data_IF_593422597514
#
_entry.id   IF_593422597514
#
_cell.length_a   1.000
_cell.length_b   1.000
_cell.length_c   1.000
_cell.angle_alpha   90.00
_cell.angle_beta   90.00
_cell.angle_gamma   90.00
#
_symmetry.space_group_name_H-M   'P 1'
#
loop_
_entity.id
_entity.type
_entity.pdbx_description
1 polymer ?
#
# COMPACT_ATOMS: atom_id res chain seq x y z
N UNK A 1 -25.07 -22.56 -27.93
CA UNK A 1 -25.81 -21.97 -26.55
C UNK A 1 -26.28 -20.54 -26.87
N UNK A 2 -27.86 -20.58 -26.60
CA UNK A 2 -27.99 -19.16 -26.51
C UNK A 2 -27.45 -18.37 -25.34
N UNK A 3 -27.48 -16.98 -25.75
CA UNK A 3 -27.09 -15.78 -25.23
C UNK A 3 -27.34 -15.39 -23.31
N UNK A 4 -29.01 -16.40 -23.86
CA UNK A 4 -29.91 -16.37 -22.97
C UNK A 4 -29.08 -17.14 -21.09
N UNK A 5 -28.14 -17.92 -21.60
CA UNK A 5 -27.16 -18.92 -20.14
C UNK A 5 -25.88 -18.46 -20.08
N UNK A 6 -25.89 -17.00 -20.62
CA UNK A 6 -24.43 -16.12 -20.07
C UNK A 6 -25.06 -14.94 -19.54
N UNK A 7 -26.16 -14.68 -19.69
CA UNK A 7 -27.05 -13.90 -18.60
C UNK A 7 -27.48 -14.06 -17.29
N UNK A 8 -27.13 -15.32 -16.88
CA UNK A 8 -27.83 -16.41 -15.57
C UNK A 8 -26.65 -16.10 -14.99
N UNK A 9 -25.34 -15.94 -15.08
CA UNK A 9 -23.85 -15.39 -14.58
C UNK A 9 -23.70 -14.75 -13.68
N UNK A 10 -23.82 -13.74 -14.70
CA UNK A 10 -24.00 -12.04 -13.83
C UNK A 10 -25.22 -11.84 -12.80
N UNK A 11 -25.25 -12.53 -11.97
CA UNK A 11 -26.08 -11.83 -10.76
C UNK A 11 -24.85 -11.33 -10.01
N UNK A 12 -25.02 -10.10 -10.46
CA UNK A 12 -24.13 -8.88 -9.60
C UNK A 12 -24.66 -9.11 -8.16
N UNK A 13 -23.44 -9.30 -7.45
CA UNK A 13 -23.54 -9.80 -6.32
C UNK A 13 -23.85 -8.68 -4.81
N UNK A 14 -25.14 -8.06 -5.18
CA UNK A 14 -25.81 -7.38 -4.12
C UNK A 14 -26.19 -7.62 -2.87
N UNK A 15 -25.78 -8.14 -2.12
CA UNK A 15 -25.70 -8.96 -1.09
C UNK A 15 -25.58 -7.29 -0.19
N UNK A 16 -27.29 -7.07 0.83
CA UNK A 16 -27.03 -6.02 1.49
C UNK A 16 -25.71 -5.76 2.30
N UNK A 17 -24.72 -4.91 2.23
CA UNK A 17 -23.98 -4.85 3.68
C UNK A 17 -23.85 -5.22 4.86
N UNK A 18 -25.35 -5.31 5.49
CA UNK A 18 -25.85 -5.33 6.65
C UNK A 18 -25.78 -6.70 6.73
N UNK A 19 -25.94 -8.08 5.63
CA UNK A 19 -25.72 -9.55 5.61
C UNK A 19 -24.74 -10.18 6.08
N UNK A 20 -23.12 -9.26 5.83
CA UNK A 20 -22.18 -10.48 5.51
C UNK A 20 -21.49 -9.87 7.24
N UNK A 21 -21.84 -9.06 7.96
CA UNK A 21 -21.48 -9.03 9.44
C UNK A 21 -22.32 -10.34 10.23
N UNK A 22 -23.46 -10.29 9.90
CA UNK A 22 -24.32 -11.22 10.62
C UNK A 22 -23.59 -13.12 11.08
N UNK A 23 -23.60 -12.71 12.81
CA UNK A 23 -22.95 -14.20 13.30
C UNK A 23 -21.51 -14.00 13.14
N UNK A 24 -20.91 -12.70 12.73
CA UNK A 24 -19.22 -12.38 12.76
C UNK A 24 -18.80 -12.31 14.26
N UNK A 25 -17.73 -13.07 14.64
CA UNK A 25 -17.02 -12.54 15.88
C UNK A 25 -16.14 -11.58 15.58
N UNK A 26 -16.34 -10.71 16.68
CA UNK A 26 -15.55 -9.66 16.80
C UNK A 26 -14.86 -9.48 17.65
N UNK A 27 -13.63 -9.06 17.75
CA UNK A 27 -13.25 -8.79 19.45
C UNK A 27 -12.43 -7.14 19.15
N UNK A 28 -13.14 -6.48 20.44
CA UNK A 28 -12.45 -5.41 20.81
C UNK A 28 -11.55 -4.74 22.06
N UNK A 29 -10.74 -4.52 21.55
CA UNK A 29 -9.52 -4.05 22.93
C UNK A 29 -9.55 -2.62 23.03
N UNK A 30 -10.02 -1.82 23.69
CA UNK A 30 -10.08 -0.43 23.87
C UNK A 30 -9.58 -0.36 25.62
N UNK A 31 -9.37 0.46 26.23
CA UNK A 31 -9.33 0.59 27.11
C UNK A 31 -10.49 1.86 28.02
N UNK A 32 -11.21 2.40 26.89
CA UNK A 32 -12.53 3.32 27.15
C UNK A 32 -13.83 2.39 27.56
N UNK A 33 -13.83 2.30 28.56
CA UNK A 33 -15.14 1.58 28.73
C UNK A 33 -17.37 1.93 27.84
N UNK A 34 -16.98 3.06 27.90
CA UNK A 34 -17.88 4.15 26.92
C UNK A 34 -17.75 3.40 25.97
N UNK A 35 -16.71 4.21 24.98
CA UNK A 35 -16.20 3.34 23.23
C UNK A 35 -16.16 2.04 23.39
N UNK A 36 -16.03 1.03 23.98
CA UNK A 36 -16.18 0.17 24.23
C UNK A 36 -17.90 -0.39 24.02
N UNK A 37 -18.64 -0.14 24.86
CA UNK A 37 -20.23 -0.18 25.03
C UNK A 37 -20.90 0.40 23.76
N UNK A 38 -20.86 1.58 23.75
CA UNK A 38 -20.87 1.83 22.09
C UNK A 38 -20.77 1.26 21.07
N UNK A 39 -19.58 0.79 20.54
CA UNK A 39 -18.78 -0.01 19.52
C UNK A 39 -19.88 -1.26 19.43
N UNK A 40 -19.72 -2.25 20.71
CA UNK A 40 -20.80 -3.16 20.70
C UNK A 40 -22.05 -2.87 20.33
N UNK A 41 -22.33 -1.99 20.94
CA UNK A 41 -24.38 -1.93 20.97
C UNK A 41 -24.30 -1.49 18.86
N UNK A 42 -23.70 -0.87 18.64
CA UNK A 42 -23.73 -1.02 17.23
C UNK A 42 -23.51 -2.54 16.29
N UNK A 43 -22.91 -2.74 16.45
CA UNK A 43 -22.48 -4.48 16.46
C UNK A 43 -23.22 -5.27 16.67
N UNK A 44 -23.57 -5.33 17.68
CA UNK A 44 -24.83 -6.28 18.06
C UNK A 44 -25.89 -5.90 17.30
N UNK A 45 -26.43 -4.59 17.30
CA UNK A 45 -27.53 -4.67 15.91
C UNK A 45 -27.11 -4.67 14.26
N UNK A 46 -26.19 -5.17 14.10
CA UNK A 46 -25.80 -6.30 13.40
C UNK A 46 -25.72 -7.27 13.25
N UNK A 47 -25.71 -8.30 14.12
CA UNK A 47 -26.47 -9.79 14.46
C UNK A 47 -24.51 -10.19 14.68
N UNK A 48 -23.64 -9.09 15.35
CA UNK A 48 -22.22 -9.81 15.04
C UNK A 48 -22.22 -10.59 16.97
N UNK A 49 -21.26 -10.86 17.41
CA UNK A 49 -21.30 -11.56 18.38
C UNK A 49 -19.70 -10.71 18.90
N UNK A 50 -19.95 -10.21 19.72
CA UNK A 50 -18.85 -9.36 20.53
C UNK A 50 -18.04 -9.61 21.48
N UNK A 51 -17.14 -9.60 21.78
CA UNK A 51 -16.18 -9.99 23.17
C UNK A 51 -15.20 -8.57 23.32
N UNK A 52 -15.35 -8.66 24.55
CA UNK A 52 -14.65 -7.17 24.65
C UNK A 52 -13.36 -7.41 26.40
N UNK A 53 -12.18 -6.70 25.52
CA UNK A 53 -10.93 -6.55 25.96
C UNK A 53 -10.72 -5.29 26.82
N UNK A 54 -10.26 -5.10 28.50
CA UNK A 54 -9.95 -3.58 28.62
C UNK A 54 -8.47 -3.27 28.29
N UNK A 55 -7.53 -4.53 28.13
CA UNK A 55 -6.07 -3.76 27.91
C UNK A 55 -5.59 -4.96 26.73
N UNK A 56 -4.44 -4.40 26.08
CA UNK A 56 -3.79 -5.71 25.17
C UNK A 56 -3.67 -7.19 25.53
N UNK A 57 -3.44 -7.24 26.90
CA UNK A 57 -3.01 -8.20 27.59
C UNK A 57 -4.15 -9.39 27.71
N UNK A 58 -5.01 -8.81 28.09
CA UNK A 58 -6.49 -9.78 28.03
C UNK A 58 -6.95 -9.97 26.22
N UNK A 59 -6.32 -9.24 25.71
CA UNK A 59 -6.97 -9.29 24.20
C UNK A 59 -5.93 -10.38 23.97
N UNK A 60 -4.74 -10.70 24.07
CA UNK A 60 -3.65 -11.95 23.70
C UNK A 60 -4.68 -12.96 24.25
N UNK A 61 -4.50 -12.74 25.45
CA UNK A 61 -5.51 -14.09 26.41
C UNK A 61 -6.36 -14.87 25.76
N UNK A 62 -7.59 -14.24 25.23
CA UNK A 62 -8.76 -14.09 24.69
C UNK A 62 -8.55 -14.49 23.08
N UNK A 63 -7.43 -14.00 22.24
CA UNK A 63 -6.93 -14.90 21.27
C UNK A 63 -5.92 -15.83 21.34
N UNK A 64 -5.56 -16.34 22.45
CA UNK A 64 -5.17 -17.99 22.21
C UNK A 64 -6.75 -18.72 23.14
N UNK A 65 -7.34 -18.52 23.67
CA UNK A 65 -8.47 -19.45 23.32
C UNK A 65 -9.97 -19.08 22.49
N UNK A 66 -10.09 -18.13 21.56
CA UNK A 66 -10.62 -18.37 19.89
C UNK A 66 -10.45 -17.01 19.60
N UNK A 67 -10.13 -17.37 17.60
CA UNK A 67 -9.71 -16.35 17.30
C UNK A 67 -11.22 -15.87 16.56
N UNK A 68 -11.21 -14.85 16.54
CA UNK A 68 -12.46 -13.97 16.11
C UNK A 68 -12.09 -13.94 14.57
N UNK A 69 -13.04 -12.88 14.19
CA UNK A 69 -13.22 -12.56 12.44
C UNK A 69 -12.66 -11.44 12.20
N UNK A 70 -12.50 -10.57 12.85
CA UNK A 70 -12.16 -9.20 12.63
C UNK A 70 -11.88 -8.64 14.37
N UNK A 71 -10.68 -8.29 14.41
CA UNK A 71 -10.28 -7.29 15.58
C UNK A 71 -9.81 -5.98 15.74
N UNK A 72 -11.19 -5.16 16.44
CA UNK A 72 -10.99 -3.86 16.38
C UNK A 72 -10.04 -3.15 17.97
N UNK A 73 -9.11 -2.24 17.65
CA UNK A 73 -8.01 -2.08 19.04
C UNK A 73 -7.58 -0.91 18.69
N UNK A 74 -7.46 -0.40 20.17
CA UNK A 74 -6.95 1.14 20.52
C UNK A 74 -5.67 0.95 20.13
N UNK A 75 -5.06 1.70 20.06
CA UNK A 75 -3.44 2.46 20.29
C UNK A 75 -2.97 2.72 21.71
N UNK A 76 -3.81 3.38 22.33
CA UNK A 76 -4.20 4.61 23.71
C UNK A 76 -4.44 3.80 24.67
N UNK A 77 -3.67 2.63 24.75
CA UNK A 77 -4.18 1.65 26.09
C UNK A 77 -2.66 1.81 27.60
N UNK A 78 -2.91 1.74 28.59
CA UNK A 78 -2.26 1.41 30.09
C UNK A 78 -2.10 -0.44 29.74
N UNK A 79 -0.45 -0.47 30.40
CA UNK A 79 -0.25 -2.10 30.48
C UNK A 79 0.46 -2.69 29.18
N UNK A 80 -0.35 -2.61 28.56
CA UNK A 80 0.68 -3.18 27.58
C UNK A 80 0.14 -2.03 26.04
N UNK A 81 0.84 -1.41 25.79
CA UNK A 81 0.80 -0.90 24.59
C UNK A 81 0.07 -1.30 23.09
N UNK A 82 -1.14 -0.59 23.05
CA UNK A 82 -1.78 -1.26 21.79
C UNK A 82 -1.26 -1.25 20.46
N UNK A 83 -0.13 -0.66 20.55
CA UNK A 83 0.95 -0.76 19.45
C UNK A 83 2.07 -2.57 19.95
N UNK A 84 2.39 -2.40 20.34
CA UNK A 84 3.17 -3.52 21.21
C UNK A 84 2.07 -5.13 20.77
N UNK A 85 0.60 -4.88 21.04
CA UNK A 85 -0.39 -5.67 21.02
C UNK A 85 -0.57 -6.06 19.45
N UNK A 86 -0.40 -5.17 18.78
CA UNK A 86 -0.93 -5.09 17.47
C UNK A 86 0.41 -5.89 16.60
N UNK A 87 1.69 -6.00 17.30
CA UNK A 87 3.03 -6.24 16.81
C UNK A 87 2.82 -8.02 16.90
N UNK A 88 2.62 -8.10 17.89
CA UNK A 88 2.39 -8.93 18.62
C UNK A 88 1.34 -9.89 17.88
N UNK A 89 -0.09 -9.69 17.92
CA UNK A 89 -0.82 -10.69 16.77
C UNK A 89 -0.39 -10.29 15.25
N UNK A 90 -0.40 -9.63 14.92
CA UNK A 90 0.08 -10.14 12.91
C UNK A 90 1.28 -10.91 13.45
N UNK A 91 2.23 -11.26 13.94
CA UNK A 91 3.17 -12.38 14.05
C UNK A 91 2.81 -13.18 14.25
N UNK A 92 2.01 -13.61 15.43
CA UNK A 92 1.23 -15.05 15.51
C UNK A 92 -0.04 -15.03 14.72
N UNK A 93 -0.83 -14.17 14.39
CA UNK A 93 -2.09 -14.13 13.45
C UNK A 93 -2.15 -13.66 12.20
N UNK A 94 -1.31 -13.79 11.51
CA UNK A 94 -1.21 -13.17 9.87
C UNK A 94 -2.34 -12.99 9.21
N UNK A 95 -2.99 -13.78 9.37
CA UNK A 95 -4.81 -13.85 8.96
C UNK A 95 -5.87 -13.42 9.27
N UNK A 96 -5.70 -12.75 10.25
CA UNK A 96 -6.56 -12.22 11.63
C UNK A 96 -6.95 -10.73 10.90
N UNK A 97 -7.65 -9.73 10.36
CA UNK A 97 -8.44 -8.92 9.55
C UNK A 97 -8.14 -7.87 11.49
N UNK A 98 -7.11 -6.83 11.46
CA UNK A 98 -6.71 -6.06 12.34
C UNK A 98 -7.76 -4.75 11.62
N UNK A 99 -8.20 -4.07 12.68
CA UNK A 99 -8.62 -2.54 12.49
C UNK A 99 -8.33 -1.81 13.59
N UNK A 100 -7.62 -0.84 13.59
CA UNK A 100 -6.76 0.02 14.46
C UNK A 100 -7.65 1.42 14.79
N UNK A 101 -8.62 1.37 16.02
CA UNK A 101 -9.10 2.76 16.57
C UNK A 101 -8.40 3.64 17.78
N UNK A 102 -7.45 4.82 16.95
CA UNK A 102 -6.96 5.70 18.18
C UNK A 102 -7.24 7.07 18.29
N UNK A 103 -7.29 7.37 19.47
CA UNK A 103 -7.94 8.60 19.87
C UNK A 103 -6.65 9.71 19.57
N UNK A 104 -5.31 9.29 19.70
CA UNK A 104 -4.47 9.72 19.43
C UNK A 104 -4.55 10.04 17.51
N UNK A 105 -4.77 11.47 16.85
CA UNK A 105 -4.46 11.22 15.66
C UNK A 105 -3.06 11.54 15.37
N UNK A 106 -2.33 10.83 16.27
CA UNK A 106 -0.54 10.45 16.32
C UNK A 106 -0.62 9.84 14.88
N UNK A 107 -0.14 10.33 13.85
CA UNK A 107 -0.60 9.47 12.88
C UNK A 107 1.52 8.59 12.43
N UNK A 108 2.45 9.01 13.28
CA UNK A 108 3.57 7.91 13.60
C UNK A 108 2.86 6.85 13.95
N UNK A 109 1.89 6.16 14.77
CA UNK A 109 1.00 5.98 15.25
C UNK A 109 0.50 5.09 14.36
N UNK A 110 -0.40 5.69 13.49
CA UNK A 110 -0.88 5.12 11.84
C UNK A 110 0.03 4.32 11.17
N UNK A 111 1.22 5.14 11.11
CA UNK A 111 2.39 4.74 9.81
C UNK A 111 2.70 3.26 10.25
N UNK A 112 3.03 3.40 11.27
CA UNK A 112 3.62 2.01 11.62
C UNK A 112 2.50 0.81 12.25
N UNK A 113 1.46 1.26 12.52
CA UNK A 113 0.20 0.08 12.35
C UNK A 113 -0.22 -0.43 10.99
N UNK A 114 -0.31 0.76 10.15
CA UNK A 114 -0.21 0.15 8.71
C UNK A 114 1.03 -0.43 8.11
N UNK A 115 2.16 -0.16 7.82
CA UNK A 115 3.50 -1.25 8.39
C UNK A 115 2.78 -2.79 8.94
N UNK A 116 2.82 -2.64 9.78
CA UNK A 116 2.20 -4.14 10.50
C UNK A 116 1.31 -5.17 9.65
N UNK A 117 0.60 -4.22 8.68
CA UNK A 117 -0.45 -4.94 7.53
C UNK A 117 -1.66 -5.04 8.35
N UNK A 118 -2.39 -3.80 9.37
CA UNK A 118 -3.30 -3.51 10.14
C UNK A 118 -4.52 -3.55 8.29
N UNK A 119 -5.42 -3.82 8.12
CA UNK A 119 -6.39 -3.75 7.42
C UNK A 119 -6.87 -2.07 7.31
N UNK A 120 -7.21 -1.77 8.39
CA UNK A 120 -7.69 0.19 8.23
C UNK A 120 -7.50 0.56 9.57
N UNK A 121 -7.24 1.99 9.56
CA UNK A 121 -7.20 2.61 10.63
C UNK A 121 -8.50 3.76 10.61
N UNK A 122 -9.33 4.16 11.94
CA UNK A 122 -10.24 4.77 12.42
C UNK A 122 -9.75 5.85 13.55
N UNK A 123 -10.03 7.45 13.37
CA UNK A 123 -9.78 8.22 14.32
C UNK A 123 -10.91 8.64 15.22
N UNK A 124 -10.96 8.44 16.86
CA UNK A 124 -11.73 8.62 18.19
C UNK A 124 -12.11 10.22 17.66
N UNK A 125 -12.84 10.54 17.79
CA UNK A 125 -14.38 10.32 17.86
C UNK A 125 -14.65 9.55 16.45
N UNK A 126 -15.31 8.55 16.51
CA UNK A 126 -15.84 8.28 15.52
C UNK A 126 -17.54 8.79 15.19
N UNK A 127 -17.74 10.06 14.23
CA UNK A 127 -18.78 10.63 14.19
C UNK A 127 -20.08 9.86 13.25
N UNK A 128 -19.23 9.09 12.66
CA UNK A 128 -20.14 8.26 11.46
C UNK A 128 -20.30 6.83 12.04
N UNK A 129 -21.13 6.24 12.29
CA UNK A 129 -21.39 4.94 12.79
C UNK A 129 -20.76 4.07 11.36
N UNK A 130 -21.36 4.44 10.35
CA UNK A 130 -21.61 3.50 8.91
C UNK A 130 -20.23 3.50 8.54
N UNK A 131 -18.79 4.29 9.06
CA UNK A 131 -17.73 4.46 8.25
C UNK A 131 -16.92 3.14 9.31
N UNK A 132 -16.98 2.70 10.20
CA UNK A 132 -16.65 1.45 10.94
C UNK A 132 -17.41 0.13 10.84
N UNK A 133 -18.72 0.26 10.06
CA UNK A 133 -19.87 -0.52 9.41
C UNK A 133 -18.67 -1.01 8.13
N UNK A 134 -18.61 0.19 7.51
CA UNK A 134 -17.95 0.05 5.98
C UNK A 134 -16.24 -0.84 5.94
N UNK A 135 -15.82 0.35 6.91
CA UNK A 135 -14.20 -0.77 7.24
C UNK A 135 -14.38 -2.32 7.44
N UNK A 136 -15.44 -2.70 8.79
CA UNK A 136 -15.31 -3.86 9.10
C UNK A 136 -15.75 -4.87 7.79
N UNK A 137 -16.96 -4.20 6.91
CA UNK A 137 -16.95 -5.23 6.13
C UNK A 137 -15.96 -5.64 4.95
N UNK A 138 -14.86 -4.38 4.62
CA UNK A 138 -14.18 -4.30 3.77
C UNK A 138 -13.31 -5.24 4.50
N UNK A 139 -12.85 -5.76 5.53
CA UNK A 139 -11.87 -6.14 6.24
C UNK A 139 -12.12 -7.89 6.46
N UNK A 140 -13.39 -7.81 6.63
CA UNK A 140 -13.65 -9.26 6.55
C UNK A 140 -14.10 -9.79 4.85
N UNK A 141 -14.44 -8.96 3.86
CA UNK A 141 -14.62 -9.51 2.66
C UNK A 141 -13.30 -9.77 1.91
N UNK A 142 -11.90 -9.14 2.35
CA UNK A 142 -10.54 -9.67 1.91
C UNK A 142 -10.23 -10.64 3.03
N UNK A 143 -10.32 -11.10 4.13
CA UNK A 143 -10.44 -12.13 4.93
C UNK A 143 -10.57 -13.42 3.71
N UNK A 144 -11.71 -13.69 3.21
CA UNK A 144 -13.09 -14.72 2.30
C UNK A 144 -11.97 -14.86 1.11
N UNK A 145 -11.56 -14.00 0.86
CA UNK A 145 -10.94 -13.83 -0.82
C UNK A 145 -9.34 -14.70 -0.47
N UNK A 146 -9.05 -14.00 0.66
CA UNK A 146 -7.74 -14.32 0.84
C UNK A 146 -6.84 -15.48 1.40
N UNK A 147 -7.05 -16.73 0.60
CA UNK A 147 -6.55 -18.09 1.14
C UNK A 147 -4.84 -17.78 0.41
N UNK A 148 -4.48 -16.97 -0.23
CA UNK A 148 -3.01 -16.92 -0.77
C UNK A 148 -2.14 -15.21 -0.88
N UNK A 149 -3.19 -13.94 -0.33
CA UNK A 149 -3.48 -12.72 -0.89
C UNK A 149 -2.91 -11.63 0.34
N UNK A 150 -1.83 -11.18 0.11
CA UNK A 150 -1.37 -10.18 1.25
C UNK A 150 -1.29 -8.85 -0.04
N UNK A 151 -2.53 -8.17 0.65
CA UNK A 151 -3.13 -7.10 -0.17
C UNK A 151 -1.83 -6.00 0.54
N UNK A 152 -0.81 -5.21 -0.42
CA UNK A 152 0.07 -3.93 0.07
C UNK A 152 -1.52 -2.63 0.55
N UNK A 153 -0.75 -2.10 1.68
CA UNK A 153 -1.76 -0.92 1.97
C UNK A 153 -2.01 -0.12 1.45
N UNK A 154 -1.52 0.10 0.72
CA UNK A 154 -1.94 1.30 -0.96
C UNK A 154 -3.07 0.42 -1.64
N UNK A 155 -2.89 -0.57 -1.96
CA UNK A 155 -3.98 -1.07 -2.77
C UNK A 155 -5.22 -1.35 -2.26
N UNK A 156 -5.38 -1.56 -0.77
CA UNK A 156 -6.33 -1.28 -0.11
C UNK A 156 -7.17 -0.26 0.06
N UNK A 157 -6.36 0.56 0.17
CA UNK A 157 -7.08 2.42 0.01
C UNK A 157 -7.49 2.53 -1.01
N UNK A 158 -7.19 2.67 -2.35
CA UNK A 158 -7.54 2.57 -3.57
C UNK A 158 -8.74 2.02 -4.17
N UNK A 159 -8.60 0.61 -3.63
CA UNK A 159 -9.35 -0.59 -4.36
C UNK A 159 -9.10 -1.00 -5.78
N UNK A 160 -8.20 -1.02 -6.32
CA UNK A 160 -8.23 -0.79 -7.70
C UNK A 160 -8.75 -1.82 -8.63
N UNK A 161 -9.69 -3.09 -7.88
CA UNK A 161 -10.01 -3.76 -8.04
C UNK A 161 -11.53 -3.66 -8.44
N UNK A 162 -12.36 -2.97 -8.20
CA UNK A 162 -13.58 -2.57 -8.41
C UNK A 162 -14.16 -0.73 -7.73
N UNK A 163 -13.96 -0.17 -9.16
CA UNK A 163 -14.67 0.88 -8.78
C UNK A 163 -16.05 1.16 -8.20
N UNK A 164 -15.83 0.75 -7.05
CA UNK A 164 -17.30 1.02 -6.56
C UNK A 164 -17.48 2.19 -5.82
N UNK A 165 -18.16 3.35 -5.89
CA UNK A 165 -18.30 4.84 -5.80
C UNK A 165 -18.92 4.55 -4.34
N UNK A 166 -19.27 3.36 -3.56
CA UNK A 166 -19.64 3.75 -2.02
C UNK A 166 -18.28 3.98 -1.24
N UNK A 167 -17.42 3.87 -1.96
CA UNK A 167 -16.36 4.20 -0.73
C UNK A 167 -15.03 5.28 -1.04
N UNK A 168 -15.43 6.22 -1.90
CA UNK A 168 -14.92 7.38 -2.16
C UNK A 168 -14.62 8.37 -1.06
N UNK A 169 -16.06 8.41 0.14
CA UNK A 169 -15.80 8.87 1.25
C UNK A 169 -14.78 9.03 2.72
N UNK A 170 -14.31 7.67 2.38
CA UNK A 170 -13.41 6.67 3.72
C UNK A 170 -12.35 7.23 2.74
N UNK A 171 -11.79 6.76 1.75
CA UNK A 171 -10.50 7.27 0.96
C UNK A 171 -10.29 8.59 0.99
N UNK A 172 -11.42 9.61 0.55
CA UNK A 172 -11.56 10.84 0.49
C UNK A 172 -10.76 11.41 2.33
N UNK A 173 -11.51 10.62 3.32
CA UNK A 173 -11.37 11.04 4.55
C UNK A 173 -9.64 10.52 4.80
N UNK A 174 -9.18 9.69 4.89
CA UNK A 174 -7.70 9.22 4.75
C UNK A 174 -6.82 10.20 4.20
N UNK A 175 -7.51 10.71 2.73
CA UNK A 175 -6.12 11.19 2.58
C UNK A 175 -6.58 12.77 2.48
N UNK A 176 -7.29 13.23 2.75
CA UNK A 176 -7.49 14.43 3.36
C UNK A 176 -6.87 14.57 4.89
N UNK A 177 -6.82 13.78 5.53
CA UNK A 177 -5.87 13.92 6.58
C UNK A 177 -4.78 13.50 6.54
N UNK A 178 -4.06 12.70 5.55
CA UNK A 178 -2.96 12.79 5.28
C UNK A 178 -2.36 14.15 4.28
N UNK A 179 -3.03 15.10 3.73
CA UNK A 179 -2.82 16.24 3.34
C UNK A 179 -2.33 17.17 4.54
N UNK A 180 -3.84 17.19 5.28
CA UNK A 180 -3.71 18.72 6.49
C UNK A 180 -2.46 18.11 7.19
N UNK A 181 -1.69 16.73 7.52
CA UNK A 181 -0.77 16.88 8.20
C UNK A 181 0.62 16.46 7.46
N UNK A 182 1.44 17.47 6.91
CA UNK A 182 2.59 17.18 6.06
C UNK A 182 3.75 16.04 6.62
N UNK A 183 4.05 16.17 8.06
CA UNK A 183 4.69 15.50 8.89
C UNK A 183 4.55 14.02 8.42
N UNK A 184 3.03 13.72 8.74
CA UNK A 184 2.55 12.13 8.67
C UNK A 184 2.62 11.39 7.49
N UNK A 185 2.49 12.18 6.44
CA UNK A 185 2.50 11.37 5.09
C UNK A 185 4.02 11.70 4.85
N UNK A 186 4.68 12.16 4.70
CA UNK A 186 6.48 12.40 5.15
C UNK A 186 6.61 11.23 5.86
N UNK A 187 6.55 11.18 6.96
CA UNK A 187 6.93 9.80 7.89
C UNK A 187 6.45 8.15 7.31
N UNK A 188 5.17 8.02 6.85
CA UNK A 188 4.52 7.17 6.45
C UNK A 188 5.42 6.88 5.12
N UNK A 189 5.49 7.70 4.00
CA UNK A 189 6.57 7.43 2.90
C UNK A 189 8.10 6.80 3.42
N UNK A 190 8.41 7.44 4.33
CA UNK A 190 9.85 6.50 5.19
C UNK A 190 9.47 5.38 5.17
N UNK A 191 8.53 5.39 6.15
CA UNK A 191 8.32 3.72 6.57
C UNK A 191 7.93 2.86 5.57
N UNK A 192 7.41 3.27 4.31
CA UNK A 192 7.10 2.48 3.00
C UNK A 192 8.46 1.82 2.24
N UNK A 193 9.30 2.21 2.62
CA UNK A 193 10.79 1.79 1.71
C UNK A 193 11.32 0.43 2.40
N UNK A 194 11.36 -0.22 1.31
CA UNK A 194 11.88 -1.75 1.03
C UNK A 194 13.29 -1.93 2.12
N UNK A 195 13.60 -3.71 2.09
CA UNK A 195 15.23 -3.52 2.86
C UNK A 195 15.93 -3.32 2.00
N UNK A 196 17.12 -2.51 2.28
CA UNK A 196 17.77 -1.98 1.65
C UNK A 196 19.11 -3.31 0.87
N UNK A 197 18.63 -4.54 1.42
CA UNK A 197 19.66 -6.32 0.46
C UNK A 197 18.51 -6.64 0.34
N UNK A 198 18.23 -7.21 -0.54
CA UNK A 198 17.34 -8.33 -0.55
C UNK A 198 18.21 -9.18 -1.94
N UNK A 199 17.95 -10.47 -1.33
CA UNK A 199 18.78 -11.51 -2.25
C UNK A 199 17.20 -12.67 -2.89
N UNK A 200 17.21 -12.92 -4.40
CA UNK A 200 16.60 -13.81 -5.64
C UNK A 200 17.54 -14.63 -5.99
N UNK A 201 17.59 -15.99 -5.77
CA UNK A 201 18.86 -16.74 -6.74
C UNK A 201 20.02 -16.45 -6.31
N UNK A 202 20.45 -16.43 -7.97
CA UNK A 202 21.85 -15.79 -7.93
C UNK A 202 22.04 -14.06 -7.45
N UNK A 203 21.08 -13.20 -8.20
CA UNK A 203 21.01 -12.41 -7.89
C UNK A 203 20.67 -11.62 -6.61
N UNK A 204 21.26 -10.12 -6.36
CA UNK A 204 21.59 -9.37 -5.17
C UNK A 204 21.11 -8.18 -5.74
N UNK A 205 20.03 -7.71 -5.11
CA UNK A 205 20.08 -6.36 -5.44
C UNK A 205 20.27 -5.66 -3.86
N UNK A 206 20.74 -4.21 -3.84
CA UNK A 206 21.29 -3.49 -3.01
C UNK A 206 20.67 -2.17 -3.11
N UNK A 207 20.13 -0.96 -2.59
CA UNK A 207 20.34 0.06 -2.61
C UNK A 207 20.78 1.00 -1.54
N UNK A 208 21.24 2.56 -1.19
CA UNK A 208 21.52 3.56 -0.51
C UNK A 208 20.83 4.60 -1.20
N UNK A 209 19.90 5.30 0.09
CA UNK A 209 19.75 6.55 0.00
C UNK A 209 20.25 7.04 1.03
N UNK A 210 20.63 8.30 0.67
CA UNK A 210 20.99 9.50 1.50
C UNK A 210 20.09 10.66 1.11
N UNK A 211 19.24 11.27 2.30
CA UNK A 211 18.35 12.67 1.95
C UNK A 211 18.42 13.06 3.35
N UNK A 212 17.63 14.07 3.16
CA UNK A 212 17.16 14.78 4.73
C UNK A 212 16.41 13.77 4.98
N UNK A 213 15.74 13.75 6.73
CA UNK A 213 14.62 13.28 7.15
C UNK A 213 13.54 14.81 7.23
N UNK A 214 14.26 15.94 7.31
CA UNK A 214 13.40 16.95 7.36
C UNK A 214 12.64 17.50 6.14
N UNK A 215 12.78 16.71 4.89
CA UNK A 215 12.21 17.09 3.77
C UNK A 215 11.61 15.90 3.16
N UNK A 216 10.61 15.93 2.20
CA UNK A 216 10.03 15.04 1.41
C UNK A 216 10.99 13.85 0.78
N UNK A 217 10.84 12.63 1.24
CA UNK A 217 11.20 11.18 0.52
C UNK A 217 11.52 11.07 -0.78
N UNK A 218 12.90 10.74 -1.38
CA UNK A 218 12.96 9.80 -2.53
C UNK A 218 12.40 8.68 -2.01
N UNK A 219 10.96 8.43 -2.70
CA UNK A 219 10.71 7.02 -2.53
C UNK A 219 11.23 5.69 -3.58
N UNK A 220 11.66 4.44 -3.38
CA UNK A 220 11.85 3.56 -4.23
C UNK A 220 11.00 2.32 -3.36
N UNK A 221 10.96 1.53 -4.34
CA UNK A 221 9.62 0.38 -4.03
C UNK A 221 10.32 -0.32 -5.71
N UNK A 222 10.31 -1.97 -5.18
CA UNK A 222 10.63 -3.26 -6.06
C UNK A 222 9.67 -4.23 -5.87
N UNK A 223 10.02 -5.13 -6.62
CA UNK A 223 9.06 -6.57 -6.39
C UNK A 223 9.57 -7.35 -7.17
N UNK A 224 9.74 -8.74 -6.75
CA UNK A 224 10.69 -9.78 -7.46
C UNK A 224 9.40 -11.03 -8.48
N UNK A 225 9.51 -11.27 -9.11
CA UNK A 225 8.31 -11.84 -9.86
C UNK A 225 9.12 -13.15 -10.21
N UNK A 226 8.52 -14.32 -9.96
CA UNK A 226 8.58 -15.64 -10.13
C UNK A 226 9.19 -16.18 -11.67
N UNK A 227 8.92 -15.14 -12.51
CA UNK A 227 9.16 -15.58 -13.89
C UNK A 227 10.76 -15.03 -13.99
N UNK A 228 11.33 -14.74 -13.07
CA UNK A 228 13.06 -14.21 -13.51
C UNK A 228 12.66 -12.83 -13.84
N UNK A 229 11.99 -11.96 -13.37
CA UNK A 229 11.71 -10.27 -13.86
C UNK A 229 11.83 -9.52 -12.04
N UNK A 230 12.17 -8.43 -11.88
CA UNK A 230 12.36 -7.51 -10.76
C UNK A 230 11.73 -6.48 -11.44
N UNK A 231 10.41 -5.75 -10.89
CA UNK A 231 9.95 -4.42 -11.34
C UNK A 231 10.57 -4.06 -9.86
N UNK A 232 10.49 -1.95 -10.68
CA UNK A 232 11.25 -1.46 -9.47
C UNK A 232 10.00 -0.07 -10.17
N UNK A 233 10.25 1.06 -8.92
CA UNK A 233 9.97 2.30 -9.71
C UNK A 233 10.61 3.18 -8.62
N UNK A 234 11.26 4.53 -8.99
CA UNK A 234 11.22 5.87 -8.37
C UNK A 234 10.63 6.81 -8.39
N UNK A 235 10.09 7.49 -7.16
CA UNK A 235 9.31 8.86 -7.13
C UNK A 235 10.46 9.91 -6.28
N UNK A 236 10.36 11.01 -6.77
CA UNK A 236 10.56 12.48 -6.23
C UNK A 236 9.23 12.90 -5.67
N UNK A 237 9.32 12.88 -4.10
CA UNK A 237 7.79 13.38 -3.89
C UNK A 237 7.87 14.66 -3.49
N UNK A 238 9.11 14.99 -3.22
CA UNK A 238 9.69 16.84 -3.37
C UNK A 238 8.91 17.64 -4.64
N UNK A 239 8.72 16.76 -5.35
CA UNK A 239 8.46 17.08 -6.75
C UNK A 239 6.98 17.72 -6.93
N UNK A 240 6.00 16.71 -6.31
CA UNK A 240 4.80 16.97 -6.47
C UNK A 240 3.38 17.29 -5.43
N UNK A 241 4.29 18.84 -5.30
CA UNK A 241 3.76 20.06 -4.21
C UNK A 241 2.99 19.81 -3.55
N UNK A 242 1.96 20.03 -2.84
CA UNK A 242 1.48 19.96 -1.78
C UNK A 242 0.82 18.48 -1.66
N UNK A 243 -0.08 18.06 -2.17
CA UNK A 243 -0.66 16.82 -2.20
C UNK A 243 0.41 15.21 -2.99
N UNK A 244 1.35 15.77 -2.60
CA UNK A 244 2.72 14.77 -3.42
C UNK A 244 2.32 13.48 -2.39
N UNK A 245 1.93 13.59 -1.48
CA UNK A 245 1.52 12.07 -0.80
C UNK A 245 0.67 11.35 -1.25
N UNK A 246 -0.21 11.78 -1.91
CA UNK A 246 -1.67 10.98 -2.29
C UNK A 246 -0.94 10.30 -4.11
N UNK A 247 -0.34 10.96 -4.67
CA UNK A 247 0.44 10.86 -6.07
C UNK A 247 1.42 9.41 -5.71
N UNK A 248 2.37 9.70 -4.36
CA UNK A 248 2.78 8.42 -4.37
C UNK A 248 1.78 7.36 -3.87
N UNK A 249 1.39 7.00 -3.08
CA UNK A 249 0.68 6.37 -2.77
C UNK A 249 -0.53 5.22 -3.67
N UNK A 250 -1.11 6.33 -4.84
CA UNK A 250 -1.76 5.79 -5.73
C UNK A 250 -0.34 5.34 -6.88
N UNK A 251 0.52 5.95 -6.95
CA UNK A 251 1.85 5.11 -7.51
C UNK A 251 1.85 3.44 -7.12
N UNK A 252 2.19 3.74 -5.69
CA UNK A 252 2.61 2.81 -5.01
C UNK A 252 1.42 1.25 -5.16
N UNK A 253 0.14 1.83 -5.11
CA UNK A 253 -1.32 0.69 -4.99
C UNK A 253 -1.59 0.30 -6.51
N UNK A 254 -1.30 1.32 -7.56
CA UNK A 254 -1.00 0.72 -9.00
C UNK A 254 -0.10 0.21 -9.42
N UNK A 255 1.15 0.26 -8.98
CA UNK A 255 1.80 -0.58 -9.12
C UNK A 255 2.05 -2.03 -8.40
N UNK A 256 1.74 -2.09 -7.38
CA UNK A 256 1.40 -3.23 -6.81
C UNK A 256 0.43 -4.34 -7.47
N UNK A 257 -1.15 -3.36 -7.54
CA UNK A 257 -1.97 -3.92 -8.31
C UNK A 257 -1.76 -4.77 -9.29
N UNK A 258 -0.64 -4.00 -10.28
CA UNK A 258 -0.54 -3.71 -11.90
C UNK A 258 0.57 -5.05 -11.76
N UNK A 259 1.09 -5.70 -10.65
CA UNK A 259 2.20 -6.44 -11.07
C UNK A 259 1.47 -7.69 -10.31
N UNK A 260 0.33 -7.61 -9.52
CA UNK A 260 -0.92 -9.09 -9.52
C UNK A 260 -1.34 -9.28 -10.42
N UNK A 261 -1.56 -8.72 -10.91
CA UNK A 261 -2.50 -8.98 -12.40
C UNK A 261 -2.46 -9.33 -13.71
N UNK A 262 -0.64 -9.82 -13.51
CA UNK A 262 -0.11 -9.85 -14.78
C UNK A 262 -0.51 -11.32 -15.63
N UNK A 263 -0.81 -11.32 -16.81
CA UNK A 263 -0.28 -12.11 -17.74
C UNK A 263 0.75 -11.42 -18.54
N UNK A 264 1.46 -12.00 -18.64
CA UNK A 264 2.58 -11.22 -19.81
C UNK A 264 2.40 -10.63 -21.37
N UNK A 265 2.90 -9.76 -20.76
CA UNK A 265 2.75 -8.63 -22.37
C UNK A 265 3.99 -8.41 -23.20
N UNK A 266 4.25 -7.60 -24.42
CA UNK A 266 5.74 -6.69 -25.17
C UNK A 266 5.76 -5.64 -24.49
N UNK A 267 5.32 -5.11 -23.47
CA UNK A 267 4.95 -3.24 -23.31
C UNK A 267 4.51 -3.33 -22.01
N UNK A 268 5.22 -3.90 -21.32
CA UNK A 268 4.88 -3.88 -19.54
C UNK A 268 4.63 -2.63 -19.13
N UNK A 269 5.64 -1.93 -19.04
CA UNK A 269 6.09 -0.90 -18.41
C UNK A 269 4.65 0.40 -18.84
N UNK A 270 4.84 0.62 -19.93
CA UNK A 270 4.43 2.25 -20.91
C UNK A 270 2.46 1.11 -20.15
N UNK A 271 2.31 -0.07 -20.15
CA UNK A 271 0.58 -0.17 -19.77
C UNK A 271 0.46 0.36 -18.40
N UNK A 272 1.88 -0.15 -17.48
CA UNK A 272 1.34 -0.20 -15.72
C UNK A 272 1.62 1.53 -15.71
N UNK A 273 2.73 2.75 -16.50
CA UNK A 273 2.79 3.81 -16.45
C UNK A 273 1.46 4.58 -16.94
N UNK A 274 0.48 3.92 -17.93
CA UNK A 274 -1.17 4.50 -18.39
C UNK A 274 -1.82 3.77 -17.27
N UNK A 275 -2.03 2.88 -16.83
CA UNK A 275 -2.78 2.69 -15.46
C UNK A 275 -2.93 3.63 -14.56
N UNK A 276 -1.19 4.06 -13.98
CA UNK A 276 -0.80 4.61 -12.88
C UNK A 276 -1.29 6.44 -13.23
N UNK A 277 -1.52 6.87 -14.01
CA UNK A 277 -1.97 8.11 -14.87
C UNK A 277 -2.94 7.94 -14.90
N UNK A 278 -3.99 7.39 -15.50
CA UNK A 278 -5.23 6.72 -15.19
C UNK A 278 -5.85 6.86 -13.68
N UNK A 279 -4.85 6.23 -13.26
CA UNK A 279 -5.60 6.33 -11.56
C UNK A 279 -5.29 7.39 -10.96
N UNK A 280 -4.59 8.74 -11.10
CA UNK A 280 -3.92 9.65 -10.75
C UNK A 280 -5.43 10.48 -11.37
N UNK A 281 -5.55 10.50 -12.61
CA UNK A 281 -6.79 11.78 -13.43
C UNK A 281 -8.31 10.90 -12.62
N UNK A 282 -8.23 9.66 -11.48
CA UNK A 282 -9.67 10.29 -11.08
C UNK A 282 -9.58 10.63 -9.22
N UNK A 283 -8.82 11.02 -8.92
CA UNK A 283 -8.32 11.65 -8.16
C UNK A 283 -8.39 13.14 -8.48
N UNK A 284 -9.14 14.23 -7.38
CA UNK A 284 -8.85 15.55 -7.98
C UNK A 284 -7.95 16.39 -7.50
N UNK A 285 -7.50 15.65 -6.30
CA UNK A 285 -6.40 16.04 -5.22
C UNK A 285 -4.37 15.47 -6.03
N UNK A 286 -4.21 14.31 -6.76
CA UNK A 286 -3.63 14.05 -7.43
C UNK A 286 -2.83 15.18 -7.93
N UNK A 287 -1.24 15.36 -8.04
CA UNK A 287 -0.68 16.13 -8.45
C UNK A 287 0.69 15.82 -9.71
N UNK A 288 1.23 16.41 -10.33
CA UNK A 288 1.97 15.91 -11.20
C UNK A 288 2.97 15.50 -10.66
N UNK A 289 4.23 14.79 -11.03
CA UNK A 289 5.26 14.08 -9.97
C UNK A 289 6.36 13.33 -10.98
N UNK A 290 7.79 14.23 -10.52
CA UNK A 290 8.63 13.09 -11.22
C UNK A 290 9.22 11.66 -10.41
N UNK A 291 8.78 10.46 -11.53
CA UNK A 291 9.09 9.43 -11.54
C UNK A 291 9.95 8.21 -12.55
N UNK A 292 10.17 7.31 -11.82
CA UNK A 292 11.11 6.28 -12.90
C UNK A 292 10.40 5.02 -12.40
N UNK A 293 10.09 4.40 -13.71
CA UNK A 293 9.79 3.20 -13.64
C UNK A 293 10.71 2.18 -14.41
N UNK A 294 10.95 0.91 -13.97
CA UNK A 294 11.73 0.06 -14.43
C UNK A 294 11.76 -1.34 -14.69
N UNK A 295 12.09 -2.63 -15.17
CA UNK A 295 11.67 -3.72 -14.93
C UNK A 295 13.18 -4.44 -15.28
N UNK A 296 14.17 -5.11 -14.81
CA UNK A 296 14.94 -6.23 -15.31
C UNK A 296 14.49 -7.78 -15.30
N UNK A 297 14.90 -7.82 -16.70
CA UNK A 297 14.44 -9.01 -17.40
C UNK A 297 16.04 -10.36 -17.14
N UNK A 298 16.11 -10.99 -15.79
CA UNK A 298 17.15 -11.34 -15.98
C UNK A 298 17.55 -12.54 -17.33
N UNK A 299 16.21 -13.08 -17.62
CA UNK A 299 16.38 -13.87 -18.81
C UNK A 299 17.14 -13.56 -20.19
N UNK A 300 16.39 -12.31 -20.81
CA UNK A 300 17.01 -11.66 -21.43
C UNK A 300 18.15 -10.15 -21.11
N UNK A 301 18.91 -10.52 -19.69
CA UNK A 301 19.51 -9.54 -19.23
C UNK A 301 19.67 -8.36 -20.00
N UNK A 302 18.57 -7.89 -19.54
CA UNK A 302 18.01 -6.03 -20.53
C UNK A 302 17.81 -5.67 -19.33
N UNK A 303 18.12 -4.43 -18.75
CA UNK A 303 16.87 -3.42 -18.11
C UNK A 303 16.45 -2.73 -19.44
N UNK A 304 14.69 -2.27 -18.79
CA UNK A 304 14.13 -1.66 -18.96
C UNK A 304 13.62 -0.53 -18.53
N UNK A 305 13.82 0.96 -18.83
CA UNK A 305 13.40 2.36 -18.32
C UNK A 305 12.46 2.76 -18.98
N UNK A 306 11.48 3.63 -17.95
CA UNK A 306 10.85 4.88 -18.88
C UNK A 306 11.44 5.65 -17.55
N UNK A 307 11.47 6.89 -17.72
CA UNK A 307 11.88 8.45 -16.87
C UNK A 307 10.55 9.15 -17.04
N UNK A 308 9.86 9.26 -16.52
CA UNK A 308 8.96 10.55 -16.37
C UNK A 308 9.24 11.46 -15.05
N UNK A 309 10.17 12.30 -16.00
CA UNK A 309 10.41 13.98 -15.23
C UNK A 309 12.20 13.30 -14.00
N UNK A 310 12.39 12.38 -14.26
CA UNK A 310 13.27 11.81 -13.29
C UNK A 310 14.87 11.84 -14.22
N UNK A 311 15.53 12.10 -14.07
CA UNK A 311 16.94 11.80 -14.61
C UNK A 311 17.77 10.68 -13.68
N UNK A 312 18.42 10.14 -14.34
CA UNK A 312 19.03 8.99 -13.58
C UNK A 312 20.70 8.30 -14.66
N UNK A 313 21.40 7.89 -14.15
CA UNK A 313 22.36 7.13 -14.74
C UNK A 313 22.63 5.76 -14.62
N UNK A 314 22.32 4.89 -15.80
CA UNK A 314 22.73 3.67 -15.71
C UNK A 314 24.19 3.58 -15.94
N UNK A 315 25.22 2.90 -14.94
CA UNK A 315 26.43 1.91 -15.51
C UNK A 315 26.34 0.71 -15.32
N UNK A 316 27.25 -0.02 -16.53
CA UNK A 316 27.62 -1.06 -16.64
C UNK A 316 29.00 -1.32 -16.46
N UNK A 317 29.38 -2.52 -16.15
CA UNK A 317 30.82 -2.98 -16.18
C UNK A 317 31.68 -2.10 -17.83
N UNK A 318 30.92 -2.01 -18.58
CA UNK A 318 31.72 -1.71 -20.12
C UNK A 318 30.80 -0.24 -20.81
N UNK A 319 29.32 0.09 -19.86
CA UNK A 319 29.01 0.93 -20.75
C UNK A 319 28.51 2.32 -19.55
N UNK A 320 28.62 3.42 -19.80
CA UNK A 320 27.65 4.25 -18.98
C UNK A 320 26.28 5.64 -19.68
N UNK A 321 25.44 5.11 -19.46
CA UNK A 321 23.81 6.25 -20.13
C UNK A 321 23.21 6.59 -19.09
N UNK A 322 23.52 8.21 -19.76
CA UNK A 322 22.47 9.23 -18.91
C UNK A 322 21.15 8.94 -19.52
N UNK A 323 20.00 8.64 -18.86
CA UNK A 323 18.94 8.61 -18.90
C UNK A 323 18.13 9.83 -19.83
N UNK A 324 17.36 10.37 -20.78
CA UNK A 324 16.81 11.40 -20.84
C UNK A 324 15.92 11.67 -20.20
N UNK A 325 15.21 12.69 -19.31
CA UNK A 325 14.22 13.02 -18.52
C UNK A 325 13.27 13.34 -19.18
N UNK A 326 11.84 12.32 -19.31
CA UNK A 326 10.99 12.77 -19.83
C UNK A 326 10.10 13.83 -19.62
N UNK A 327 9.08 13.40 -19.60
CA UNK A 327 7.37 14.64 -19.26
C UNK A 327 6.98 13.86 -18.09
N UNK A 328 6.90 14.69 -16.70
CA UNK A 328 6.16 14.38 -15.60
C UNK A 328 5.09 13.30 -16.23
N UNK A 329 4.78 12.85 -14.93
CA UNK A 329 4.25 11.88 -14.66
C UNK A 329 3.23 12.68 -14.20
N UNK A 330 1.34 12.33 -14.89
CA UNK A 330 0.65 13.58 -14.89
C UNK A 330 -1.18 12.45 -15.20
N UNK A 331 -1.83 13.45 -14.52
CA UNK A 331 -3.20 12.52 -15.07
C UNK A 331 -3.57 12.44 -16.57
N UNK A 332 -3.08 12.60 -17.28
CA UNK A 332 -3.05 12.78 -19.15
C UNK A 332 -1.91 11.83 -19.60
N UNK A 333 -2.03 11.19 -20.40
CA UNK A 333 -1.23 10.03 -20.98
C UNK A 333 0.27 10.99 -21.13
N UNK A 334 1.52 10.92 -20.58
CA UNK A 334 2.76 11.20 -20.97
C UNK A 334 3.46 10.15 -22.62
N UNK A 335 3.76 10.69 -23.06
CA UNK A 335 4.71 10.31 -24.55
C UNK A 335 6.19 9.66 -23.68
N UNK A 336 6.13 9.65 -22.90
CA UNK A 336 7.05 8.91 -22.13
C UNK A 336 8.15 7.20 -22.94
N UNK A 337 8.90 7.59 -23.06
CA UNK A 337 9.54 6.03 -23.88
C UNK A 337 10.36 5.19 -22.97
N UNK A 338 10.29 4.02 -23.35
CA UNK A 338 11.06 3.05 -22.96
C UNK A 338 12.57 3.08 -23.27
N UNK A 339 13.23 3.01 -22.25
CA UNK A 339 14.41 2.76 -23.06
C UNK A 339 15.38 1.11 -22.61
N UNK A 340 15.93 0.17 -23.03
CA UNK A 340 16.32 -0.40 -22.95
C UNK A 340 17.80 -0.58 -22.84
N UNK A 341 18.75 -1.54 -21.99
CA UNK A 341 19.84 -1.28 -21.81
C UNK A 341 20.53 -2.80 -21.59
N UNK A 342 21.68 -3.28 -21.73
CA UNK A 342 22.11 -4.53 -21.61
C UNK A 342 22.63 -4.59 -19.97
N UNK A 343 22.26 -5.76 -19.38
CA UNK A 343 22.58 -6.20 -18.12
C UNK A 343 23.79 -7.13 -17.91
N UNK A 344 25.11 -6.77 -17.23
CA UNK A 344 26.31 -7.65 -16.55
C UNK A 344 25.85 -8.45 -15.58
N UNK A 345 26.64 -9.19 -15.54
CA UNK A 345 26.69 -10.00 -14.12
C UNK A 345 27.14 -9.24 -12.83
N UNK A 346 27.54 -8.38 -13.47
CA UNK A 346 28.11 -7.67 -12.35
C UNK A 346 28.33 -6.16 -12.57
N UNK A 347 29.02 -5.23 -11.23
CA UNK A 347 29.12 -3.81 -11.62
C UNK A 347 27.68 -2.93 -12.49
N UNK A 348 26.40 -3.59 -11.93
CA UNK A 348 25.14 -2.95 -12.62
C UNK A 348 24.90 -1.53 -11.21
N UNK A 349 24.83 -0.45 -11.99
CA UNK A 349 24.02 0.16 -11.17
C UNK A 349 23.22 1.14 -11.67
N UNK A 350 22.32 1.70 -11.22
CA UNK A 350 21.49 2.73 -11.31
C UNK A 350 21.48 4.02 -10.61
N UNK A 351 21.74 5.12 -10.77
CA UNK A 351 21.86 6.39 -9.30
C UNK A 351 20.80 7.83 -10.08
N UNK A 352 20.90 8.13 -9.05
CA UNK A 352 20.16 9.88 -9.74
C UNK A 352 20.55 10.48 -8.26
N UNK A 353 21.24 11.79 -8.79
CA UNK A 353 21.35 12.91 -8.26
C UNK A 353 20.19 14.08 -8.52
N UNK A 354 19.32 14.15 -7.64
CA UNK A 354 18.56 15.11 -7.18
C UNK A 354 19.79 16.35 -6.70
N UNK A 355 19.80 17.25 -7.56
CA UNK A 355 20.38 18.41 -7.17
C UNK A 355 19.98 19.03 -5.47
N UNK A 356 20.30 18.39 -4.35
CA UNK A 356 19.95 19.43 -3.18
C UNK A 356 19.35 18.51 -2.21
N UNK A 357 18.71 17.49 -2.27
CA UNK A 357 17.67 16.72 -1.31
C UNK A 357 17.99 15.52 -1.11
N UNK A 358 17.67 14.54 -2.43
CA UNK A 358 18.39 13.33 -1.86
C UNK A 358 19.42 12.51 -3.02
N UNK A 359 20.36 11.48 -2.82
CA UNK A 359 21.49 10.64 -3.75
C UNK A 359 20.61 9.38 -3.64
N UNK A 360 20.74 9.05 -4.99
CA UNK A 360 20.44 7.00 -4.50
C UNK A 360 21.03 6.47 -5.78
N UNK A 361 21.65 5.38 -5.37
CA UNK A 361 21.85 4.35 -5.79
C UNK A 361 21.53 2.72 -5.53
N UNK A 362 20.98 2.10 -6.64
CA UNK A 362 20.73 0.78 -6.88
C UNK A 362 22.29 0.04 -7.64
N UNK A 363 22.36 -1.10 -7.20
CA UNK A 363 23.24 -1.99 -7.54
C UNK A 363 22.60 -3.52 -7.57
N UNK A 364 22.69 -4.03 -9.00
CA UNK A 364 22.30 -5.23 -8.89
C UNK A 364 23.53 -5.90 -9.89
N UNK A 365 23.45 -7.40 -8.61
CA UNK A 365 24.93 -8.28 -9.11
C UNK A 365 24.43 -9.20 -8.47
N UNK A 366 24.98 -10.32 -9.49
CA UNK A 366 24.96 -12.23 -9.70
C UNK A 366 26.18 -11.98 -9.11
N UNK A 367 25.94 -13.07 -7.64
CA UNK A 367 27.34 -13.95 -7.41
C UNK A 367 28.07 -14.51 -8.04
#
# INVERSE_FOLDING_TARGET
>A
MSIEQIKEKTKEDNTPVEDLLVNKDVLIVDDDPIFRSMVKAVLESYSCNVKEANNGLEGLQMLQHSLPDVLLCDLSMPILNGLEFVEEVVLEYPMLPIIVISGTGDMQDVAKVLRLGAKDFLVKPISNVSLLVKSLVSALKLSEESSLRMQDFSSQWFRTSDLDKSCTEELHWHLEHLQNEPNIGRELLFELLPESDAQHGEWKLAYRLLQSTDGMPLIFDYEWLLDGRLFFYLVDSQSGGENSVVSCLLIRAFFNDFIRDQHISLDVISKMVESIEKGMGTMEESESISALFGYVDFAEQALFILSAGLGAVWESTHSRHVLQIGELLTSERSNNKVQRFPIAKANNSLSLNCVGCSSFRMELNSF
#
